data_IF_234790616236
#
_entry.id   IF_234790616236
#
_cell.length_a   1.000
_cell.length_b   1.000
_cell.length_c   1.000
_cell.angle_alpha   90.00
_cell.angle_beta   90.00
_cell.angle_gamma   90.00
#
_symmetry.space_group_name_H-M   'P 1'
#
loop_
_entity.id
_entity.type
_entity.pdbx_description
1 polymer ?
#
# COMPACT_ATOMS: atom_id res chain seq x y z
N UNK A 1 6.85 12.39 -41.97
CA UNK A 1 7.36 12.83 -40.93
C UNK A 1 5.74 12.35 -39.92
N UNK A 2 5.72 11.70 -39.58
CA UNK A 2 4.51 11.05 -38.47
C UNK A 2 4.97 11.93 -36.94
N UNK A 3 4.21 13.07 -36.62
CA UNK A 3 4.00 13.47 -36.10
C UNK A 3 3.92 12.29 -34.63
N UNK A 4 4.85 12.37 -33.90
CA UNK A 4 4.50 11.46 -32.53
C UNK A 4 3.55 11.82 -31.33
N UNK A 5 2.09 11.15 -31.88
CA UNK A 5 0.99 11.03 -30.82
C UNK A 5 1.30 11.32 -29.34
N UNK A 6 0.57 12.27 -29.23
CA UNK A 6 1.55 12.33 -27.14
C UNK A 6 0.41 11.67 -27.03
N UNK A 7 1.49 10.35 -25.99
CA UNK A 7 0.60 9.75 -25.22
C UNK A 7 -0.91 10.27 -24.57
N UNK A 8 -1.84 10.03 -24.29
CA UNK A 8 -3.45 10.88 -24.06
C UNK A 8 -2.88 9.85 -22.29
N UNK A 9 -2.86 8.80 -22.21
CA UNK A 9 -2.92 7.95 -20.51
C UNK A 9 -1.49 6.70 -20.54
N UNK A 10 -1.12 6.69 -19.71
CA UNK A 10 -0.20 5.27 -19.06
C UNK A 10 -1.03 4.71 -18.26
N UNK A 11 -0.67 3.31 -17.99
CA UNK A 11 -0.75 2.13 -17.00
C UNK A 11 0.34 1.39 -16.96
N UNK A 12 0.51 1.38 -15.65
CA UNK A 12 2.03 1.20 -15.27
C UNK A 12 1.69 -0.77 -14.26
N UNK A 13 2.28 -1.82 -14.94
CA UNK A 13 1.72 -3.03 -14.52
C UNK A 13 3.60 -3.73 -14.30
N UNK A 14 3.42 -4.72 -13.12
CA UNK A 14 5.26 -5.18 -13.06
C UNK A 14 4.58 -6.72 -13.18
N UNK A 15 5.50 -7.18 -14.08
CA UNK A 15 5.46 -8.73 -14.10
C UNK A 15 6.66 -9.47 -12.62
N UNK A 16 6.18 -9.71 -12.23
CA UNK A 16 7.13 -10.77 -10.72
C UNK A 16 6.95 -12.29 -10.35
N UNK A 17 7.61 -12.90 -9.94
CA UNK A 17 7.65 -14.40 -10.04
C UNK A 17 7.25 -14.75 -8.73
N UNK A 18 6.19 -15.56 -8.81
CA UNK A 18 5.27 -15.81 -7.32
C UNK A 18 6.42 -16.26 -6.59
N UNK A 19 6.48 -15.93 -5.06
CA UNK A 19 7.35 -16.59 -4.39
C UNK A 19 5.76 -17.70 -3.63
N UNK A 20 4.59 -17.57 -3.54
CA UNK A 20 3.56 -18.15 -2.66
C UNK A 20 3.15 -19.73 -3.07
N UNK A 21 3.63 -19.57 -4.89
CA UNK A 21 3.08 -20.55 -5.43
C UNK A 21 4.23 -21.37 -5.48
N UNK A 22 4.35 -23.20 -5.47
CA UNK A 22 5.60 -23.85 -5.57
C UNK A 22 5.33 -24.28 -7.19
N UNK A 23 6.35 -24.52 -7.77
CA UNK A 23 7.61 -24.21 -7.59
C UNK A 23 7.58 -22.74 -7.66
N UNK A 24 7.87 -21.98 -6.79
CA UNK A 24 8.14 -20.06 -7.13
C UNK A 24 8.65 -19.83 -8.26
N UNK A 25 9.78 -20.62 -8.79
CA UNK A 25 10.44 -19.43 -9.72
C UNK A 25 10.02 -19.58 -11.31
N UNK A 26 8.46 -20.72 -11.66
CA UNK A 26 7.58 -20.79 -12.67
C UNK A 26 6.76 -20.03 -12.98
N UNK A 27 6.22 -19.72 -11.77
CA UNK A 27 5.10 -18.68 -11.41
C UNK A 27 5.06 -17.44 -11.37
N UNK A 28 4.38 -16.48 -12.94
CA UNK A 28 4.46 -15.60 -12.97
C UNK A 28 3.46 -14.48 -12.55
N UNK A 29 3.38 -13.59 -11.78
CA UNK A 29 2.05 -12.83 -11.40
C UNK A 29 2.14 -11.01 -12.11
N UNK A 30 1.68 -10.69 -12.78
CA UNK A 30 1.03 -9.49 -13.58
C UNK A 30 0.55 -8.47 -11.82
N UNK A 31 0.68 -7.52 -11.41
CA UNK A 31 0.63 -7.07 -10.49
C UNK A 31 0.27 -5.25 -11.11
N UNK A 32 -0.63 -4.88 -10.99
CA UNK A 32 -0.95 -3.50 -11.46
C UNK A 32 -2.14 -2.30 -10.02
N UNK A 33 -1.18 -1.35 -9.72
CA UNK A 33 -1.66 -0.44 -8.88
C UNK A 33 -2.29 1.08 -9.21
N UNK A 34 -3.45 1.21 -8.72
CA UNK A 34 -4.42 2.52 -9.41
C UNK A 34 -4.94 2.05 -11.12
N UNK A 35 -5.16 2.76 -11.68
CA UNK A 35 -6.47 2.75 -12.82
C UNK A 35 -5.53 3.19 -13.93
N UNK A 36 -4.55 4.08 -14.10
CA UNK A 36 -3.59 4.86 -14.57
C UNK A 36 -3.44 6.33 -14.33
N UNK A 37 -2.78 7.03 -15.13
CA UNK A 37 -2.34 8.58 -15.17
C UNK A 37 -2.81 8.86 -16.82
N UNK A 38 -3.94 10.16 -16.27
CA UNK A 38 -4.23 10.89 -17.71
C UNK A 38 -4.02 11.74 -17.89
N UNK A 39 -3.26 12.67 -19.16
CA UNK A 39 -2.72 13.65 -19.55
C UNK A 39 -3.63 14.78 -20.29
N UNK A 40 -4.42 14.04 -20.70
CA UNK A 40 -5.78 14.97 -21.19
C UNK A 40 -7.12 14.37 -20.61
N UNK A 41 -7.57 15.74 -19.46
CA UNK A 41 -9.02 16.15 -18.62
C UNK A 41 -9.82 15.70 -19.58
N UNK A 42 -9.88 16.29 -20.84
CA UNK A 42 -11.12 15.83 -22.16
C UNK A 42 -11.29 14.34 -22.44
N UNK A 43 -10.49 12.99 -21.95
CA UNK A 43 -10.86 11.93 -22.93
C UNK A 43 -11.73 11.45 -21.40
N UNK A 44 -12.38 10.40 -22.42
CA UNK A 44 -13.08 9.79 -21.57
C UNK A 44 -12.46 8.35 -20.85
N UNK A 45 -12.08 8.61 -19.45
CA UNK A 45 -11.20 7.98 -18.79
C UNK A 45 -11.11 6.48 -18.70
N UNK A 46 -12.98 6.37 -18.57
CA UNK A 46 -13.27 5.30 -18.86
C UNK A 46 -12.82 4.08 -19.81
N UNK A 47 -13.43 4.74 -21.00
CA UNK A 47 -13.24 4.01 -22.30
C UNK A 47 -11.41 3.93 -22.50
N UNK A 48 -11.22 4.68 -22.18
CA UNK A 48 -9.11 4.52 -22.79
C UNK A 48 -8.92 3.60 -21.58
N UNK A 49 -9.35 3.60 -20.30
CA UNK A 49 -9.01 2.25 -19.13
C UNK A 49 -9.60 1.00 -20.05
N UNK A 50 -10.21 1.09 -20.55
CA UNK A 50 -11.07 -0.08 -20.85
C UNK A 50 -10.13 -0.45 -22.57
N UNK A 51 -9.40 0.19 -23.01
CA UNK A 51 -8.24 -0.03 -24.14
C UNK A 51 -7.05 -0.41 -23.80
N UNK A 52 -6.76 0.32 -22.51
CA UNK A 52 -5.30 0.16 -21.54
C UNK A 52 -5.43 -1.08 -21.05
N UNK A 53 -6.95 -1.59 -20.75
CA UNK A 53 -7.12 -3.08 -19.87
C UNK A 53 -6.72 -4.40 -20.50
N UNK A 54 -7.40 -3.87 -22.02
CA UNK A 54 -7.82 -5.23 -23.03
C UNK A 54 -6.03 -5.14 -23.52
N UNK A 55 -5.50 -4.21 -24.08
CA UNK A 55 -3.94 -4.81 -24.16
C UNK A 55 -2.86 -4.97 -22.94
N UNK A 56 -3.35 -4.43 -21.92
CA UNK A 56 -2.31 -5.03 -20.87
C UNK A 56 -2.63 -6.57 -20.64
N UNK A 57 -3.77 -6.75 -20.67
CA UNK A 57 -4.48 -8.43 -20.26
C UNK A 57 -4.07 -9.44 -21.66
N UNK A 58 -3.63 -9.18 -23.04
CA UNK A 58 -3.15 -9.71 -23.68
C UNK A 58 -1.75 -9.91 -23.93
N UNK A 59 -1.08 -8.38 -23.55
CA UNK A 59 0.42 -8.96 -23.15
C UNK A 59 0.74 -9.98 -22.00
N UNK A 60 -0.01 -8.69 -20.79
CA UNK A 60 0.53 -10.01 -19.30
C UNK A 60 0.41 -11.72 -19.21
N UNK A 61 -0.92 -11.89 -19.58
CA UNK A 61 -1.09 -13.01 -19.56
C UNK A 61 -0.12 -13.93 -20.64
N UNK A 62 0.19 -13.64 -21.87
CA UNK A 62 1.95 -14.34 -22.57
C UNK A 62 2.90 -14.53 -21.59
N UNK A 63 3.25 -14.24 -20.53
CA UNK A 63 4.54 -14.29 -19.67
C UNK A 63 3.35 -14.34 -18.28
N UNK A 64 2.58 -13.73 -17.33
CA UNK A 64 2.06 -14.29 -16.12
C UNK A 64 0.93 -15.63 -16.23
N UNK A 65 0.62 -15.65 -14.97
CA UNK A 65 -0.30 -17.07 -14.62
C UNK A 65 -1.79 -16.29 -14.40
N UNK A 66 -1.45 -15.02 -13.73
CA UNK A 66 -2.28 -14.19 -12.65
C UNK A 66 -1.84 -12.90 -13.08
N UNK A 67 -3.22 -12.13 -13.54
CA UNK A 67 -2.85 -10.22 -12.87
C UNK A 67 -3.75 -10.30 -12.05
N UNK A 68 -3.37 -9.27 -11.68
CA UNK A 68 -3.82 -8.67 -10.34
C UNK A 68 -3.98 -6.99 -10.19
N UNK A 69 -5.44 -6.72 -10.32
CA UNK A 69 -5.30 -5.44 -10.06
C UNK A 69 -5.75 -4.91 -8.57
N UNK A 70 -5.29 -3.77 -8.00
CA UNK A 70 -5.41 -3.39 -6.86
C UNK A 70 -5.93 -1.34 -7.26
N UNK A 71 -7.28 -1.41 -6.82
CA UNK A 71 -8.10 -0.24 -7.55
C UNK A 71 -7.47 0.56 -6.30
N UNK A 72 -6.77 1.33 -6.06
CA UNK A 72 -6.69 2.39 -4.76
C UNK A 72 -7.42 3.56 -4.48
N UNK A 73 -8.61 3.91 -5.67
CA UNK A 73 -9.51 5.26 -6.01
C UNK A 73 -10.84 4.44 -5.87
N UNK A 74 -11.52 5.01 -6.70
CA UNK A 74 -12.79 4.72 -6.57
C UNK A 74 -13.11 2.95 -6.96
N UNK A 75 -13.75 2.36 -5.98
CA UNK A 75 -14.02 0.85 -6.17
C UNK A 75 -14.62 0.30 -7.69
N UNK A 76 -15.49 1.40 -8.42
CA UNK A 76 -16.09 1.27 -9.28
C UNK A 76 -15.89 1.54 -10.36
N UNK A 77 -14.63 2.12 -10.93
CA UNK A 77 -14.27 2.66 -11.65
C UNK A 77 -13.93 1.74 -12.44
N UNK A 78 -13.88 1.56 -13.74
CA UNK A 78 -13.39 0.59 -15.08
C UNK A 78 -14.37 -0.88 -14.51
N UNK A 79 -15.42 -1.06 -13.93
CA UNK A 79 -16.04 -1.83 -13.45
C UNK A 79 -16.72 -2.69 -15.15
N UNK A 80 -16.98 -2.12 -15.67
CA UNK A 80 -17.45 -2.51 -16.84
C UNK A 80 -16.41 -3.61 -17.94
N UNK A 81 -15.59 -2.68 -18.14
CA UNK A 81 -14.36 -2.88 -18.73
C UNK A 81 -13.57 -4.50 -18.28
N UNK A 82 -13.41 -4.55 -16.85
CA UNK A 82 -12.77 -5.42 -15.73
C UNK A 82 -14.10 -6.43 -15.99
N UNK A 83 -15.04 -6.40 -16.38
CA UNK A 83 -15.86 -7.58 -16.46
C UNK A 83 -16.21 -8.61 -18.40
N UNK A 84 -15.83 -7.34 -19.08
CA UNK A 84 -16.04 -7.30 -20.45
C UNK A 84 -14.58 -8.28 -20.56
N UNK A 85 -13.63 -7.93 -19.84
CA UNK A 85 -12.54 -8.93 -20.17
C UNK A 85 -11.66 -9.35 -19.20
N UNK A 86 -13.01 -10.37 -18.82
CA UNK A 86 -13.97 -11.57 -17.88
C UNK A 86 -12.85 -12.03 -16.64
N UNK A 87 -12.33 -10.48 -15.88
CA UNK A 87 -12.19 -10.22 -14.70
C UNK A 87 -13.06 -10.51 -13.54
N UNK A 88 -12.79 -11.33 -12.39
CA UNK A 88 -14.07 -11.61 -11.35
C UNK A 88 -12.98 -10.28 -9.97
N UNK A 89 -13.78 -10.20 -9.25
CA UNK A 89 -13.72 -8.98 -7.87
C UNK A 89 -13.79 -9.68 -6.69
N UNK A 90 -12.65 -9.56 -5.76
CA UNK A 90 -12.98 -9.81 -4.55
C UNK A 90 -12.80 -8.62 -3.93
N UNK A 91 -13.67 -8.73 -2.84
CA UNK A 91 -14.12 -7.36 -1.79
C UNK A 91 -13.43 -7.62 -0.85
N UNK A 92 -12.12 -6.40 -0.83
CA UNK A 92 -11.15 -6.28 0.17
C UNK A 92 -11.61 -5.22 0.96
N UNK A 93 -10.82 -5.08 2.15
CA UNK A 93 -10.86 -4.06 2.78
C UNK A 93 -9.76 -3.23 2.70
N UNK A 94 -10.34 -1.40 3.11
CA UNK A 94 -9.19 -0.72 3.40
C UNK A 94 -9.61 -0.08 4.79
N UNK A 95 -8.44 0.69 5.36
CA UNK A 95 -9.16 1.72 6.45
C UNK A 95 -8.35 2.80 6.34
N UNK A 96 -9.27 4.16 6.32
CA UNK A 96 -9.08 5.42 5.95
C UNK A 96 -9.42 6.71 6.86
N UNK A 97 -8.07 6.80 7.13
CA UNK A 97 -8.27 7.97 8.35
C UNK A 97 -8.56 9.22 7.68
N UNK A 98 -9.85 9.85 8.23
CA UNK A 98 -9.97 11.71 7.74
C UNK A 98 -9.07 11.99 8.22
N UNK A 99 -8.59 13.29 7.41
CA UNK A 99 -7.73 14.26 8.80
C UNK A 99 -7.91 15.52 7.94
N UNK A 100 -9.04 15.87 7.49
CA UNK A 100 -9.02 17.54 7.05
C UNK A 100 -9.75 18.14 8.03
N UNK A 101 -10.76 17.49 8.54
CA UNK A 101 -11.77 17.99 9.84
C UNK A 101 -11.67 17.90 10.95
N UNK A 102 -10.21 17.81 11.75
CA UNK A 102 -9.68 17.41 12.91
C UNK A 102 -8.69 18.51 13.54
N UNK A 103 -8.50 19.22 14.49
CA UNK A 103 -7.17 20.15 14.71
C UNK A 103 -5.86 18.56 15.11
N UNK A 104 -6.34 17.60 15.88
CA UNK A 104 -5.47 16.89 16.23
C UNK A 104 -5.81 15.54 15.86
N UNK A 105 -4.76 14.77 15.56
CA UNK A 105 -4.93 13.45 14.90
C UNK A 105 -5.35 12.35 15.66
N UNK A 106 -4.94 12.20 17.63
CA UNK A 106 -5.38 12.00 18.24
C UNK A 106 -6.94 12.02 18.60
N UNK A 107 -7.45 12.94 18.57
CA UNK A 107 -8.57 12.75 18.75
C UNK A 107 -9.89 12.06 18.80
N UNK A 108 -9.38 11.35 17.41
CA UNK A 108 -10.06 9.74 16.88
C UNK A 108 -9.61 8.88 17.77
N UNK A 109 -7.98 8.88 18.14
CA UNK A 109 -7.68 7.58 18.33
C UNK A 109 -8.23 6.94 19.53
N UNK A 110 -8.35 5.87 19.74
CA UNK A 110 -8.85 4.90 21.41
C UNK A 110 -8.11 5.29 22.99
N UNK A 111 -8.56 5.27 23.77
CA UNK A 111 -7.97 6.36 24.82
C UNK A 111 -6.66 5.59 24.84
N UNK A 112 -6.78 4.22 25.03
CA UNK A 112 -5.60 2.96 24.86
C UNK A 112 -4.05 3.41 24.05
N UNK A 113 -4.66 4.02 22.51
CA UNK A 113 -3.42 3.96 21.80
C UNK A 113 -3.06 5.95 22.23
N UNK A 114 -3.31 6.53 22.71
CA UNK A 114 -3.31 7.84 23.64
C UNK A 114 -2.36 7.40 24.51
N UNK A 115 -2.79 6.49 25.36
CA UNK A 115 -1.80 6.30 26.43
C UNK A 115 -0.54 5.52 26.39
N UNK A 116 -0.25 4.95 24.92
CA UNK A 116 0.59 3.87 24.32
C UNK A 116 1.43 5.02 23.86
N UNK A 117 1.30 5.85 23.14
CA UNK A 117 1.82 7.06 22.37
C UNK A 117 2.55 7.73 23.53
N UNK A 118 2.03 8.64 24.37
CA UNK A 118 2.41 9.42 25.66
C UNK A 118 3.30 8.14 26.32
N UNK A 119 3.19 6.84 26.58
CA UNK A 119 4.66 6.37 27.33
C UNK A 119 5.47 5.81 26.94
N UNK A 120 5.12 5.53 25.39
CA UNK A 120 6.11 5.43 24.36
C UNK A 120 7.72 6.66 24.57
N UNK A 121 6.89 8.27 24.55
CA UNK A 121 7.75 9.14 24.49
C UNK A 121 8.07 9.29 25.51
N UNK A 122 7.68 8.94 26.46
CA UNK A 122 8.08 8.69 27.82
C UNK A 122 9.41 8.05 28.65
N UNK A 123 9.02 6.92 28.19
CA UNK A 123 10.57 5.87 28.26
C UNK A 123 11.22 6.42 26.98
N UNK A 124 11.67 7.54 26.39
CA UNK A 124 12.22 7.86 25.98
C UNK A 124 12.80 7.20 24.60
N UNK A 125 11.49 7.11 23.62
CA UNK A 125 11.79 6.38 22.33
C UNK A 125 11.18 8.24 21.90
N UNK A 126 11.77 8.12 20.23
CA UNK A 126 11.98 9.28 19.88
C UNK A 126 11.73 9.05 18.09
N UNK A 127 10.86 10.16 17.36
CA UNK A 127 10.53 9.73 15.99
C UNK A 127 11.02 11.09 15.60
N UNK A 128 11.34 10.47 14.24
CA UNK A 128 11.86 11.59 13.08
C UNK A 128 11.67 11.07 11.84
N UNK A 129 12.05 11.66 11.17
CA UNK A 129 12.01 11.67 9.21
C UNK A 129 13.51 10.87 8.96
N UNK A 130 13.70 10.05 8.26
CA UNK A 130 14.73 9.32 7.77
C UNK A 130 15.15 10.54 6.43
N UNK A 131 16.89 10.67 6.55
CA UNK A 131 17.47 11.65 6.17
C UNK A 131 18.42 11.21 5.13
N UNK A 132 19.03 10.10 5.61
CA UNK A 132 20.31 9.61 5.38
C UNK A 132 20.05 7.74 4.67
N UNK A 133 20.87 7.76 3.73
CA UNK A 133 21.07 6.46 2.94
C UNK A 133 20.86 5.47 4.41
N UNK A 134 21.84 5.59 5.34
CA UNK A 134 22.23 4.61 6.22
C UNK A 134 20.80 4.44 7.40
N UNK A 135 20.12 5.44 7.34
CA UNK A 135 19.17 5.33 8.17
C UNK A 135 18.11 4.91 7.57
N UNK A 136 17.55 4.73 6.23
CA UNK A 136 16.62 4.17 5.48
C UNK A 136 17.60 2.43 5.44
N UNK A 137 18.38 2.23 5.39
CA UNK A 137 18.98 1.04 5.13
C UNK A 137 19.13 0.30 6.36
N UNK A 138 19.27 0.86 7.57
CA UNK A 138 18.76 0.31 8.87
C UNK A 138 17.16 0.09 9.13
N UNK A 139 16.54 0.74 8.77
CA UNK A 139 14.94 0.76 8.77
C UNK A 139 14.39 -0.19 7.36
N UNK A 140 15.30 -1.02 6.49
CA UNK A 140 14.60 -1.60 5.85
C UNK A 140 15.29 -3.08 6.41
N UNK A 141 16.36 -3.03 7.11
CA UNK A 141 16.92 -4.05 8.48
C UNK A 141 15.80 -4.57 9.26
N UNK A 142 15.24 -3.40 10.04
CA UNK A 142 14.72 -3.74 11.36
C UNK A 142 13.38 -4.40 10.09
N UNK A 143 12.62 -3.77 9.33
CA UNK A 143 12.00 -3.94 8.98
C UNK A 143 11.83 -5.85 8.81
N UNK A 144 12.89 -6.06 7.82
CA UNK A 144 13.37 -7.25 7.49
C UNK A 144 13.02 -8.48 8.92
N UNK A 145 13.52 -7.57 10.03
CA UNK A 145 13.49 -8.58 11.41
C UNK A 145 12.33 -8.83 11.72
N UNK A 146 11.38 -7.68 11.87
CA UNK A 146 10.03 -7.83 12.35
C UNK A 146 9.02 -8.84 11.76
N UNK A 147 9.12 -8.81 10.40
CA UNK A 147 8.41 -9.16 9.56
C UNK A 147 8.39 -10.89 9.93
N UNK A 148 7.68 -11.63 9.78
CA UNK A 148 7.34 -13.22 9.57
C UNK A 148 8.35 -13.87 8.27
N UNK A 149 8.89 -14.96 8.72
CA UNK A 149 9.38 -15.45 7.18
C UNK A 149 8.10 -15.98 6.45
N UNK A 150 6.34 -16.04 6.82
CA UNK A 150 6.13 -15.88 6.25
C UNK A 150 6.04 -14.93 5.08
N UNK A 151 6.00 -13.37 5.55
CA UNK A 151 5.47 -11.99 5.03
C UNK A 151 6.46 -11.63 4.61
N UNK A 152 7.71 -11.77 4.58
CA UNK A 152 9.40 -11.98 4.57
C UNK A 152 9.27 -12.21 2.70
N UNK A 153 9.11 -13.52 2.43
CA UNK A 153 8.84 -13.53 0.83
C UNK A 153 8.24 -12.81 -0.14
N UNK A 154 7.39 -11.70 0.44
CA UNK A 154 6.90 -10.86 -0.22
C UNK A 154 7.44 -9.56 -0.13
N UNK A 155 8.31 -9.50 0.88
CA UNK A 155 8.80 -8.19 1.26
C UNK A 155 9.76 -7.53 0.57
N UNK A 156 9.63 -6.17 -0.22
CA UNK A 156 10.52 -6.10 -0.93
C UNK A 156 11.84 -5.70 -0.23
N UNK A 157 12.76 -5.87 -1.53
CA UNK A 157 14.68 -6.03 -1.30
C UNK A 157 14.83 -4.70 -0.62
N UNK A 158 16.24 -5.09 -0.03
CA UNK A 158 16.88 -3.91 0.11
C UNK A 158 17.08 -2.38 -0.80
N UNK A 159 17.15 -3.28 -2.70
CA UNK A 159 17.53 -2.20 -3.44
C UNK A 159 15.84 -1.02 -3.54
N UNK A 160 14.64 -1.87 -3.29
CA UNK A 160 13.65 -0.98 -3.36
C UNK A 160 13.51 0.32 -2.36
N UNK A 161 13.90 0.14 -1.22
CA UNK A 161 13.97 1.28 -0.08
C UNK A 161 15.22 2.13 -0.63
N UNK A 162 16.17 1.66 -1.24
CA UNK A 162 17.55 2.97 -1.51
C UNK A 162 16.86 3.53 -2.98
N UNK A 163 16.16 2.62 -3.98
CA UNK A 163 15.46 3.62 -5.10
C UNK A 163 14.24 4.44 -4.24
N UNK A 164 13.64 4.00 -3.49
CA UNK A 164 12.57 4.96 -2.50
C UNK A 164 12.78 6.31 -1.95
N UNK A 165 14.22 5.96 -1.56
CA UNK A 165 14.84 7.35 -1.13
C UNK A 165 15.30 8.06 -2.43
N UNK A 166 16.21 7.43 -3.60
CA UNK A 166 16.92 8.31 -4.94
C UNK A 166 15.82 8.79 -5.28
N UNK A 167 14.54 8.11 -5.82
CA UNK A 167 13.46 8.60 -6.81
C UNK A 167 12.56 9.32 -6.36
N UNK A 168 11.69 8.82 -5.11
CA UNK A 168 10.88 9.43 -4.79
C UNK A 168 11.10 10.93 -3.34
N UNK A 169 11.85 10.15 -2.60
CA UNK A 169 12.46 10.98 -1.59
C UNK A 169 12.54 12.70 -1.65
N UNK A 170 13.44 12.80 -2.30
CA UNK A 170 14.14 14.12 -3.61
C UNK A 170 12.45 14.52 -3.62
N UNK A 171 11.71 14.26 -4.18
CA UNK A 171 10.55 14.87 -4.55
C UNK A 171 9.47 15.15 -4.02
N UNK A 172 9.28 14.77 -2.59
CA UNK A 172 8.42 14.37 -1.67
C UNK A 172 7.29 13.86 -1.50
N UNK A 173 8.01 12.74 -2.56
CA UNK A 173 6.25 12.02 -3.31
C UNK A 173 6.62 10.62 -1.90
N UNK A 174 7.49 10.08 -1.24
CA UNK A 174 7.82 9.57 -0.41
C UNK A 174 8.31 9.93 1.07
N UNK A 175 7.65 9.45 1.99
CA UNK A 175 9.11 9.57 3.00
C UNK A 175 9.22 8.41 4.22
N UNK A 176 10.22 8.41 4.95
CA UNK A 176 10.36 7.65 5.57
C UNK A 176 10.68 7.85 7.19
N UNK A 177 9.59 7.47 8.24
CA UNK A 177 9.94 7.67 9.27
C UNK A 177 10.44 7.06 10.30
N UNK A 178 11.14 7.08 11.12
CA UNK A 178 12.36 6.01 12.25
C UNK A 178 11.94 6.15 13.48
N UNK A 179 11.37 5.43 14.44
CA UNK A 179 11.44 5.17 15.63
C UNK A 179 12.37 4.34 16.64
N UNK A 180 13.52 5.12 17.21
CA UNK A 180 14.48 5.18 17.45
C UNK A 180 14.77 4.99 19.36
N UNK A 181 15.60 4.33 19.58
CA UNK A 181 15.61 4.58 21.45
C UNK A 181 17.35 4.05 21.94
N UNK A 182 17.44 4.49 22.55
CA UNK A 182 19.40 4.88 22.52
C UNK A 182 20.25 4.40 21.33
N UNK A 183 20.55 5.61 20.32
CA UNK A 183 20.34 5.35 19.06
C UNK A 183 20.47 4.22 17.89
N UNK A 184 19.09 3.30 18.66
CA UNK A 184 18.80 1.88 17.74
C UNK A 184 17.74 2.54 17.06
N UNK A 185 17.27 2.05 16.09
CA UNK A 185 15.98 2.02 15.35
C UNK A 185 15.42 0.94 15.61
N UNK A 186 14.19 1.09 16.22
CA UNK A 186 13.24 -0.01 16.76
C UNK A 186 11.96 0.06 16.06
N UNK A 187 11.47 1.00 15.48
CA UNK A 187 10.38 0.79 14.27
C UNK A 187 10.25 2.06 13.52
N UNK A 188 9.32 1.89 12.65
CA UNK A 188 9.02 2.88 11.52
C UNK A 188 8.27 2.47 10.70
N UNK A 189 8.08 3.46 10.03
CA UNK A 189 6.80 3.26 8.51
C UNK A 189 7.48 4.52 6.98
N UNK A 190 6.53 3.66 6.30
CA UNK A 190 7.25 4.05 4.82
C UNK A 190 5.94 4.67 4.00
N UNK A 191 5.87 5.99 3.98
CA UNK A 191 4.57 6.75 3.52
C UNK A 191 4.63 6.93 1.99
N UNK A 192 4.03 7.13 1.43
CA UNK A 192 3.67 7.49 -0.47
C UNK A 192 2.87 8.39 -0.46
N UNK A 193 2.82 9.47 -0.86
CA UNK A 193 1.71 10.88 -1.31
C UNK A 193 1.41 11.04 -2.88
N UNK A 194 0.27 11.23 -2.96
CA UNK A 194 -0.98 11.51 -3.88
C UNK A 194 -1.30 12.60 -3.53
N UNK A 195 -2.18 13.49 -4.57
CA UNK A 195 -2.55 14.83 -4.59
C UNK A 195 -3.21 15.32 -3.57
N UNK A 196 -4.42 14.67 -2.47
CA UNK A 196 -4.67 14.44 -1.43
C UNK A 196 -4.50 13.56 -0.66
N UNK A 197 -3.67 12.15 -0.76
CA UNK A 197 -3.80 11.15 0.01
C UNK A 197 -2.66 10.99 0.62
N UNK A 198 -2.19 10.68 1.40
CA UNK A 198 -1.29 10.33 1.98
C UNK A 198 -1.87 8.74 2.31
N UNK A 199 -0.73 7.49 2.09
CA UNK A 199 -0.57 5.97 1.67
C UNK A 199 0.50 5.71 2.79
N UNK A 200 0.35 4.81 3.97
CA UNK A 200 1.08 4.07 4.75
C UNK A 200 1.14 2.76 4.16
N UNK A 201 2.47 2.71 3.50
CA UNK A 201 2.71 1.53 2.53
C UNK A 201 3.48 0.06 3.72
N UNK A 202 4.51 0.61 4.56
CA UNK A 202 4.81 -0.53 4.85
C UNK A 202 5.19 0.46 6.91
N UNK A 203 4.83 -0.11 7.80
CA UNK A 203 5.26 0.00 9.07
C UNK A 203 5.65 -1.02 9.98
N UNK A 204 6.35 -0.90 10.90
CA UNK A 204 6.26 -2.33 11.72
C UNK A 204 7.86 -1.01 13.11
N UNK A 205 7.56 -2.72 14.12
CA UNK A 205 8.15 -2.38 15.43
C UNK A 205 8.61 -3.62 16.06
N UNK A 206 9.57 -3.41 16.81
CA UNK A 206 10.68 -4.44 17.12
C UNK A 206 9.77 -4.44 18.83
N UNK A 207 8.49 -4.60 18.81
CA UNK A 207 7.83 -4.39 20.16
C UNK A 207 7.93 -6.10 21.17
N UNK A 208 8.24 -6.73 20.82
CA UNK A 208 8.95 -7.86 22.07
C UNK A 208 10.31 -7.32 22.50
N UNK A 209 11.04 -6.82 21.87
CA UNK A 209 12.52 -6.18 22.42
C UNK A 209 12.20 -4.98 23.39
N UNK A 210 11.20 -4.17 22.20
CA UNK A 210 10.95 -3.14 22.92
C UNK A 210 9.10 -2.91 23.51
N UNK A 211 8.59 -3.36 24.03
CA UNK A 211 7.45 -3.55 24.66
C UNK A 211 7.08 -2.04 25.57
N UNK A 212 7.97 -1.27 26.02
CA UNK A 212 7.54 0.02 26.78
C UNK A 212 7.49 1.27 25.89
N UNK A 213 8.20 1.28 25.25
CA UNK A 213 8.83 1.87 23.91
C UNK A 213 7.45 2.01 22.58
N UNK A 214 6.86 1.42 22.56
CA UNK A 214 5.65 1.08 21.63
C UNK A 214 6.05 0.95 20.28
N UNK A 215 7.21 0.51 19.50
CA UNK A 215 7.71 1.45 18.19
C UNK A 215 6.62 1.32 17.13
N UNK A 216 6.09 0.23 17.02
CA UNK A 216 5.34 0.27 15.84
C UNK A 216 3.85 1.10 16.39
N UNK A 217 3.49 1.87 17.22
CA UNK A 217 2.15 2.45 17.83
C UNK A 217 2.98 3.64 16.92
N UNK A 218 3.95 4.21 18.29
CA UNK A 218 4.86 5.37 17.36
C UNK A 218 4.92 5.46 15.85
N UNK A 219 5.24 4.72 14.83
CA UNK A 219 5.44 4.46 13.68
C UNK A 219 4.08 5.21 12.90
N UNK A 220 3.10 4.24 13.50
CA UNK A 220 1.94 4.62 12.40
C UNK A 220 1.40 6.38 13.20
N UNK A 221 1.24 6.53 14.22
CA UNK A 221 0.97 7.71 15.16
C UNK A 221 1.55 8.95 14.46
N UNK A 222 3.09 8.74 14.02
CA UNK A 222 3.82 9.69 13.43
C UNK A 222 3.31 10.30 11.96
N UNK A 223 3.22 8.91 11.25
CA UNK A 223 2.72 9.04 10.03
C UNK A 223 1.71 9.98 9.63
N UNK A 224 0.20 9.74 10.53
CA UNK A 224 -0.78 10.10 10.62
C UNK A 224 -0.72 11.43 11.07
N UNK A 225 0.27 12.10 12.15
CA UNK A 225 0.88 13.36 12.34
C UNK A 225 1.19 13.88 11.36
N UNK A 226 2.07 13.74 10.23
CA UNK A 226 2.73 14.14 9.59
C UNK A 226 1.81 14.36 8.45
N UNK A 227 1.32 13.51 8.33
CA UNK A 227 0.22 14.07 7.17
C UNK A 227 -0.78 14.87 7.25
N UNK A 228 -0.89 15.31 8.26
CA UNK A 228 -2.09 16.09 8.65
C UNK A 228 -1.00 17.62 8.99
N UNK A 229 0.13 17.48 9.11
CA UNK A 229 1.05 18.56 9.12
C UNK A 229 0.87 19.17 7.76
N UNK A 230 1.16 18.43 6.94
CA UNK A 230 1.41 18.41 5.07
C UNK A 230 -0.12 19.09 4.76
N UNK A 231 -1.15 19.10 5.20
CA UNK A 231 -2.45 19.26 4.62
C UNK A 231 -3.00 18.19 4.41
N UNK A 232 -2.66 16.72 4.11
CA UNK A 232 -3.16 15.92 3.17
C UNK A 232 -4.66 15.43 3.80
N UNK A 233 -5.72 15.09 3.05
CA UNK A 233 -7.03 14.60 3.64
C UNK A 233 -7.40 13.57 4.17
N UNK A 234 -6.47 12.54 3.67
CA UNK A 234 -6.86 10.88 4.11
C UNK A 234 -4.96 10.87 4.73
N UNK A 235 -4.99 9.64 5.50
CA UNK A 235 -4.02 8.56 5.24
C UNK A 235 -4.64 7.42 5.50
N UNK A 236 -4.53 6.44 4.42
CA UNK A 236 -4.93 5.25 3.87
C UNK A 236 -4.50 3.99 4.88
N UNK A 237 -4.34 2.80 4.89
CA UNK A 237 -4.14 1.91 5.43
C UNK A 237 -4.49 0.66 4.28
N UNK A 238 -3.64 0.48 3.07
CA UNK A 238 -3.97 -0.27 2.29
C UNK A 238 -4.43 -1.52 2.06
N UNK A 239 -4.00 -2.56 3.50
CA UNK A 239 -3.92 -3.84 2.84
C UNK A 239 -4.56 -4.48 4.40
N UNK A 240 -5.82 -4.72 4.89
CA UNK A 240 -5.74 -4.51 6.01
C UNK A 240 -6.94 -5.82 5.73
N UNK A 241 -6.85 -6.86 4.66
CA UNK A 241 -7.24 -8.22 4.22
C UNK A 241 -8.94 -8.25 4.06
N UNK A 242 -9.40 -9.26 4.24
CA UNK A 242 -10.93 -9.99 3.42
C UNK A 242 -11.91 -9.39 4.76
N UNK A 243 -12.78 -9.56 4.44
CA UNK A 243 -13.89 -8.84 4.69
C UNK A 243 -14.31 -9.60 6.05
N UNK A 244 -14.89 -11.36 5.73
CA UNK A 244 -14.72 -12.21 6.17
C UNK A 244 -13.79 -12.92 7.17
N UNK A 245 -12.64 -12.77 7.10
CA UNK A 245 -11.54 -12.95 8.54
C UNK A 245 -11.03 -11.93 9.28
N UNK A 246 -10.60 -12.55 10.15
CA UNK A 246 -10.23 -11.69 11.28
C UNK A 246 -9.02 -11.60 11.03
N UNK A 247 -8.63 -10.35 10.50
CA UNK A 247 -6.87 -9.36 10.18
C UNK A 247 -6.33 -8.57 11.55
N UNK A 248 -5.54 -8.84 12.16
CA UNK A 248 -5.18 -8.66 13.60
C UNK A 248 -4.51 -6.99 13.01
N UNK A 249 -3.75 -6.88 12.21
CA UNK A 249 -3.30 -5.67 11.82
C UNK A 249 -4.42 -4.73 11.57
N UNK A 250 -5.46 -5.28 10.59
CA UNK A 250 -6.55 -4.42 10.60
C UNK A 250 -7.52 -3.84 11.89
N UNK A 251 -7.57 -4.65 12.80
CA UNK A 251 -7.85 -4.21 14.11
C UNK A 251 -6.64 -3.36 14.95
N UNK A 252 -5.32 -3.51 14.53
CA UNK A 252 -4.47 -2.71 15.19
C UNK A 252 -4.35 -1.17 14.48
N UNK A 253 -4.92 -1.18 13.50
CA UNK A 253 -5.02 0.14 12.69
C UNK A 253 -6.33 1.23 13.41
N UNK A 254 -7.86 0.43 12.94
CA UNK A 254 -8.76 0.68 13.71
C UNK A 254 -8.73 1.51 14.66
N UNK A 255 -7.42 1.10 15.53
CA UNK A 255 -7.50 2.31 16.74
C UNK A 255 -7.05 3.64 16.69
N UNK A 256 -6.68 3.37 15.48
CA UNK A 256 -6.56 5.33 14.96
C UNK A 256 -7.54 5.88 15.00
N UNK A 257 -8.52 5.08 14.88
CA UNK A 257 -9.95 5.98 14.64
C UNK A 257 -10.09 6.00 13.15
N UNK A 258 -9.44 5.25 12.30
CA UNK A 258 -9.83 5.10 11.08
C UNK A 258 -11.49 4.69 10.38
N UNK A 259 -12.14 4.85 9.27
CA UNK A 259 -13.08 4.13 9.10
C UNK A 259 -12.78 3.04 8.09
N UNK A 260 -13.25 1.89 7.85
CA UNK A 260 -13.37 0.74 7.80
C UNK A 260 -14.05 0.98 6.27
N UNK A 261 -14.04 1.09 5.19
CA UNK A 261 -14.61 0.73 3.84
C UNK A 261 -14.02 -0.69 2.39
N UNK A 262 -14.97 -1.14 1.63
CA UNK A 262 -15.34 -2.11 0.62
C UNK A 262 -14.48 -1.75 -0.10
N UNK A 263 -13.21 -2.11 -1.18
CA UNK A 263 -12.73 -2.40 -2.33
C UNK A 263 -12.72 -3.58 -3.03
N UNK A 264 -12.25 -3.26 -4.02
CA UNK A 264 -12.34 -4.64 -4.69
C UNK A 264 -10.80 -4.65 -5.70
N UNK A 265 -10.60 -5.80 -5.65
CA UNK A 265 -9.58 -6.19 -6.24
C UNK A 265 -9.55 -7.07 -7.34
N UNK A 266 -9.21 -6.80 -8.51
CA UNK A 266 -9.71 -7.64 -10.01
C UNK A 266 -8.38 -8.47 -9.92
N UNK A 267 -9.19 -9.60 -10.41
CA UNK A 267 -7.93 -10.75 -11.06
C UNK A 267 -8.66 -11.75 -12.14
N UNK A 268 -7.56 -11.96 -12.92
CA UNK A 268 -7.47 -12.87 -13.84
C UNK A 268 -6.54 -13.64 -13.91
N UNK A 269 -7.13 -15.16 -14.26
CA UNK A 269 -5.95 -16.45 -14.44
C UNK A 269 -6.05 -16.74 -16.07
N UNK A 270 -5.03 -17.03 -16.13
CA UNK A 270 -4.45 -17.82 -17.44
C UNK A 270 -5.56 -18.36 -18.17
N UNK A 271 -6.28 -19.49 -16.97
CA UNK A 271 -6.98 -20.76 -17.58
C UNK A 271 -8.46 -19.97 -17.22
N UNK A 272 -9.07 -20.27 -18.21
CA UNK A 272 -10.35 -19.65 -18.10
C UNK A 272 -11.70 -20.30 -17.20
N UNK A 273 -11.33 -21.67 -17.52
CA UNK A 273 -12.17 -22.59 -16.36
C UNK A 273 -11.94 -21.79 -14.82
N UNK A 274 -10.57 -21.49 -14.51
CA UNK A 274 -10.01 -21.36 -13.29
C UNK A 274 -10.78 -20.10 -13.11
N UNK A 275 -11.27 -19.15 -13.32
CA UNK A 275 -11.45 -18.09 -13.52
C UNK A 275 -13.22 -18.06 -13.35
N UNK A 276 -14.11 -18.69 -14.04
CA UNK A 276 -15.54 -19.38 -13.82
C UNK A 276 -15.65 -19.76 -12.94
N UNK A 277 -14.67 -20.66 -12.17
CA UNK A 277 -14.95 -21.19 -10.80
C UNK A 277 -14.88 -20.61 -9.80
N UNK A 278 -13.41 -19.67 -9.90
CA UNK A 278 -13.75 -18.41 -8.72
C UNK A 278 -14.92 -17.42 -8.42
N UNK A 279 -15.33 -17.03 -10.04
CA UNK A 279 -16.10 -16.54 -10.06
C UNK A 279 -17.72 -16.61 -9.53
N UNK A 280 -17.47 -17.64 -9.44
CA UNK A 280 -18.62 -18.39 -8.87
C UNK A 280 -18.96 -18.72 -7.58
N UNK A 281 -17.67 -18.51 -6.53
CA UNK A 281 -17.43 -18.89 -5.54
C UNK A 281 -17.33 -17.48 -4.80
N UNK A 282 -16.72 -15.85 -5.17
CA UNK A 282 -16.81 -14.88 -4.86
C UNK A 282 -17.84 -13.75 -5.25
N UNK A 283 -18.69 -13.91 -6.31
CA UNK A 283 -19.70 -13.46 -6.37
C UNK A 283 -20.74 -13.77 -6.11
#
# INVERSE_FOLDING_TARGET
ASEAEKPVAKLLAAVRKSARLFPPAIIKRCEVYGTGEYFDETVDKEFVFGEMLQRLTAEALREAFLIEFRNLENSLFGYKSFRKNHYFAINWLRVRNSLHSIEHVESRFSPSRIRQIKKGLKNGAEVKEAHTPEEVHAFSQMLHHVYSSKIRRHFPSRVFFLRMEEEMMKGEQSKIFIVTYKDKIIGGSACIYSEDSAYLWFSGGMRKTYALQYPGILAVWYALFDAKQRGYRHLEFMDVGLPFRKHGYREFVLRFGGKQSSTRRWFLFRWEWLNKLLNKIYE
#
